data_IF_482719757714
#
_entry.id   IF_482719757714
#
_cell.length_a   1.000
_cell.length_b   1.000
_cell.length_c   1.000
_cell.angle_alpha   90.00
_cell.angle_beta   90.00
_cell.angle_gamma   90.00
#
_symmetry.space_group_name_H-M   'P 1'
#
loop_
_entity.id
_entity.type
_entity.pdbx_description
1 polymer ?
#
# COMPACT_ATOMS: atom_id res chain seq x y z
N UNK A 1 -8.08 23.09 8.43
CA UNK A 1 -7.22 22.95 6.94
C UNK A 1 -5.82 22.61 7.11
N UNK A 2 -4.74 22.64 8.23
CA UNK A 2 -3.46 21.60 8.62
C UNK A 2 -3.63 19.98 8.73
N UNK A 3 -4.69 19.79 9.46
CA UNK A 3 -4.96 18.24 9.69
C UNK A 3 -5.12 17.41 8.42
N UNK A 4 -5.46 17.57 7.68
CA UNK A 4 -5.59 17.08 6.25
C UNK A 4 -4.30 16.60 5.21
N UNK A 5 -3.32 18.02 5.39
CA UNK A 5 -1.92 17.71 5.08
C UNK A 5 -1.05 16.92 5.79
N UNK A 6 -1.29 17.07 7.16
CA UNK A 6 -0.24 15.76 7.87
C UNK A 6 -1.10 14.40 7.39
N UNK A 7 -2.14 14.29 7.40
CA UNK A 7 -2.42 13.01 6.58
C UNK A 7 -1.92 12.52 5.57
N UNK A 8 -2.20 13.49 4.32
CA UNK A 8 -1.22 13.42 3.47
C UNK A 8 0.38 12.99 3.20
N UNK A 9 0.95 13.96 4.45
CA UNK A 9 2.48 13.22 4.40
C UNK A 9 2.86 11.84 5.00
N UNK A 10 1.48 11.85 5.99
CA UNK A 10 1.90 10.50 6.58
C UNK A 10 1.72 9.10 5.94
N UNK A 11 0.90 9.36 5.03
CA UNK A 11 0.20 8.37 3.84
C UNK A 11 1.68 8.17 2.42
N UNK A 12 1.87 9.69 2.22
CA UNK A 12 3.27 9.14 1.65
C UNK A 12 4.65 8.86 1.83
N UNK A 13 4.73 9.17 3.69
CA UNK A 13 6.28 8.92 4.02
C UNK A 13 5.94 7.18 4.10
N UNK A 14 4.16 6.81 4.28
CA UNK A 14 4.27 5.13 4.53
C UNK A 14 4.75 4.25 3.50
N UNK A 15 4.30 5.12 2.05
CA UNK A 15 4.25 4.53 1.19
C UNK A 15 5.70 4.12 0.37
N UNK A 16 6.93 5.51 0.73
CA UNK A 16 8.19 5.47 0.48
C UNK A 16 8.66 4.23 1.57
N UNK A 17 8.04 3.68 2.69
CA UNK A 17 8.87 3.06 3.41
C UNK A 17 8.32 1.53 2.74
N UNK A 18 7.26 1.27 2.03
CA UNK A 18 7.02 0.13 1.82
C UNK A 18 7.99 -0.38 0.52
N UNK A 19 7.84 0.94 -0.27
CA UNK A 19 8.96 0.61 -1.58
C UNK A 19 10.65 0.58 -1.19
N UNK A 20 11.21 1.21 0.05
CA UNK A 20 11.98 0.64 0.44
C UNK A 20 11.86 -0.61 0.62
N UNK A 21 11.21 -1.47 1.05
CA UNK A 21 11.18 -2.76 1.16
C UNK A 21 10.75 -3.75 0.23
N UNK A 22 10.51 -3.13 -0.73
CA UNK A 22 10.24 -3.51 -2.47
C UNK A 22 8.79 -4.07 -1.84
N UNK A 23 7.81 -3.82 -1.54
CA UNK A 23 6.24 -4.69 -1.45
C UNK A 23 5.87 -3.51 -2.15
N UNK A 24 6.15 -2.06 -2.92
CA UNK A 24 5.15 -1.10 -3.04
C UNK A 24 4.91 -1.82 -4.33
N UNK A 25 3.47 -1.61 -5.03
CA UNK A 25 2.38 -1.77 -6.31
C UNK A 25 1.57 -2.78 -5.60
N UNK A 26 1.74 -3.66 -4.41
CA UNK A 26 1.04 -4.60 -3.89
C UNK A 26 -0.07 -4.06 -2.92
N UNK A 27 -1.38 -4.34 -2.62
CA UNK A 27 -1.99 -4.24 -1.76
C UNK A 27 -2.05 -4.98 -0.35
N UNK A 28 -1.92 -4.18 0.81
CA UNK A 28 -1.37 -3.81 1.87
C UNK A 28 -2.57 -5.72 2.53
N UNK A 29 -3.52 -5.12 2.04
CA UNK A 29 -5.01 -6.77 2.14
C UNK A 29 -4.61 -7.62 2.00
N UNK A 30 -4.45 -7.67 0.40
CA UNK A 30 -4.74 -8.92 -0.29
C UNK A 30 -3.13 -9.67 -0.85
N UNK A 31 -2.23 -8.67 -0.37
CA UNK A 31 -1.08 -8.87 -1.36
C UNK A 31 -1.25 -9.24 -2.80
N UNK A 32 -2.03 -9.05 -3.55
CA UNK A 32 -2.53 -8.89 -4.90
C UNK A 32 -1.48 -7.53 -5.68
N UNK A 33 -1.32 -7.52 -6.96
CA UNK A 33 -1.05 -6.48 -7.64
C UNK A 33 -2.23 -5.38 -7.62
N UNK A 34 -1.72 -3.89 -7.50
CA UNK A 34 -2.40 -2.88 -7.71
C UNK A 34 -2.02 -1.97 -9.09
N UNK A 35 -3.22 -2.14 -10.01
CA UNK A 35 -3.03 -1.69 -11.35
C UNK A 35 -2.71 -0.13 -11.40
N UNK A 36 -1.85 0.02 -12.45
CA UNK A 36 -0.86 1.45 -12.49
C UNK A 36 -2.13 2.06 -12.56
N UNK A 37 -3.27 2.19 -13.21
CA UNK A 37 -4.55 3.09 -13.52
C UNK A 37 -4.57 3.78 -12.01
N UNK A 38 -4.81 3.26 -10.99
CA UNK A 38 -5.24 3.45 -9.08
C UNK A 38 -3.66 4.47 -8.71
N UNK A 39 -2.55 3.96 -9.38
CA UNK A 39 -0.77 4.09 -8.81
C UNK A 39 -0.86 5.76 -9.62
N UNK A 40 -0.80 5.70 -10.46
CA UNK A 40 -0.47 6.91 -11.80
C UNK A 40 -0.80 8.31 -11.30
N UNK A 41 -2.48 8.20 -10.98
CA UNK A 41 -3.09 9.39 -9.81
C UNK A 41 -3.03 9.62 -8.86
N UNK A 42 -2.39 8.18 -7.37
CA UNK A 42 -2.57 8.48 -6.42
C UNK A 42 -1.49 7.63 -5.85
N UNK A 43 -0.54 8.11 -6.04
CA UNK A 43 1.09 7.07 -6.07
C UNK A 43 1.41 6.76 -4.35
N UNK A 44 0.35 7.42 -3.29
CA UNK A 44 0.44 6.96 -1.88
C UNK A 44 0.12 5.65 -1.81
N UNK A 45 -1.11 5.01 -2.86
CA UNK A 45 -1.72 4.17 -2.57
C UNK A 45 -1.03 2.74 -2.22
N UNK A 46 -1.73 1.98 -0.68
CA UNK A 46 -1.64 0.83 -0.65
C UNK A 46 -2.42 -0.20 -0.07
N UNK A 47 -3.80 0.28 -1.12
CA UNK A 47 -4.86 -0.64 -1.27
C UNK A 47 -5.42 -0.55 -2.39
N UNK A 48 -6.00 -2.35 -3.00
CA UNK A 48 -6.80 -1.91 -4.27
C UNK A 48 -8.19 -1.03 -3.98
N UNK A 49 -8.56 -0.82 -4.96
CA UNK A 49 -10.01 -0.15 -5.01
C UNK A 49 -10.88 -1.38 -4.65
N UNK A 50 -10.64 -2.57 -4.71
CA UNK A 50 -12.00 -3.43 -4.10
C UNK A 50 -11.56 -3.46 -2.81
N UNK A 51 -10.37 -3.69 -2.22
CA UNK A 51 -9.80 -3.79 -0.43
C UNK A 51 -10.43 -2.52 0.21
N UNK A 52 -10.38 -1.32 -0.24
CA UNK A 52 -10.51 0.31 -0.11
C UNK A 52 -11.99 0.52 0.29
N UNK A 53 -13.13 -0.04 -0.86
CA UNK A 53 -14.17 -0.07 -0.20
C UNK A 53 -14.55 -0.88 0.55
N UNK A 54 -14.60 -1.84 0.89
CA UNK A 54 -14.50 -3.02 2.05
C UNK A 54 -14.31 -2.08 3.23
N UNK A 55 -13.10 -1.95 3.71
CA UNK A 55 -12.63 -0.63 4.58
C UNK A 55 -13.08 0.26 4.59
N UNK A 56 -13.94 1.53 3.50
CA UNK A 56 -14.91 1.89 3.99
C UNK A 56 -16.46 1.41 4.29
N UNK A 57 -16.81 0.76 3.42
CA UNK A 57 -18.04 -0.31 4.00
C UNK A 57 -18.02 -0.77 5.48
N UNK A 58 -17.21 -1.38 5.68
CA UNK A 58 -16.91 -1.26 7.04
C UNK A 58 -16.66 -0.15 8.42
N UNK A 59 -16.20 1.14 7.49
CA UNK A 59 -16.11 2.51 8.36
C UNK A 59 -14.83 2.01 9.14
N UNK A 60 -13.40 1.58 8.51
CA UNK A 60 -12.75 1.28 8.78
C UNK A 60 -11.40 2.44 7.87
N UNK A 61 -10.78 3.32 8.67
CA UNK A 61 -9.78 4.01 8.11
C UNK A 61 -8.89 3.00 7.83
N UNK A 62 -7.59 3.23 6.24
CA UNK A 62 -6.79 2.47 6.15
C UNK A 62 -5.71 2.60 7.29
N UNK A 63 -5.64 1.41 7.66
CA UNK A 63 -4.93 1.23 9.33
C UNK A 63 -3.72 -0.17 8.36
N UNK A 64 -2.34 -0.04 7.98
CA UNK A 64 -1.39 -0.57 7.56
C UNK A 64 -1.17 -1.44 8.87
N UNK A 65 -2.33 -2.52 9.33
CA UNK A 65 -2.06 -3.37 10.71
C UNK A 65 -1.94 -4.87 9.77
N UNK A 66 -0.42 -5.14 9.88
CA UNK A 66 0.63 -5.93 8.80
C UNK A 66 0.85 -5.66 7.28
N UNK A 67 2.18 -5.63 7.21
CA UNK A 67 2.67 -5.79 5.76
C UNK A 67 2.00 -7.55 5.03
N UNK A 68 1.24 -7.58 4.18
CA UNK A 68 0.79 -9.03 3.21
C UNK A 68 2.52 -8.21 2.96
N UNK A 69 3.35 -9.08 3.02
CA UNK A 69 4.58 -9.35 1.87
C UNK A 69 4.32 -9.86 0.41
N UNK A 70 4.87 -9.19 -0.59
CA UNK A 70 4.80 -9.59 -2.43
C UNK A 70 5.19 -10.68 -2.42
N UNK A 71 4.65 -11.25 -3.36
CA UNK A 71 4.31 -12.40 -3.52
C UNK A 71 6.09 -12.74 -4.61
N UNK A 72 6.36 -11.74 -4.75
CA UNK A 72 7.94 -11.91 -5.84
C UNK A 72 8.80 -11.59 -4.56
N UNK A 73 8.70 -11.99 -3.57
CA UNK A 73 10.15 -11.99 -2.70
C UNK A 73 10.43 -13.45 -2.88
N UNK A 74 11.33 -13.61 -4.13
CA UNK A 74 12.55 -14.69 -4.40
C UNK A 74 13.13 -14.03 -3.41
N UNK A 75 13.74 -15.53 -2.32
CA UNK A 75 14.50 -15.27 -1.49
C UNK A 75 15.95 -14.75 -1.89
N UNK A 76 16.47 -13.72 -1.09
CA UNK A 76 17.78 -13.07 -2.07
C UNK A 76 19.23 -14.33 -1.87
N UNK A 77 18.68 -15.41 -1.32
CA UNK A 77 19.76 -17.09 -1.69
C UNK A 77 19.45 -17.27 -2.71
N UNK A 78 18.54 -17.09 -3.85
CA UNK A 78 18.26 -17.73 -4.94
C UNK A 78 19.22 -17.83 -6.43
N UNK A 79 19.97 -16.32 -5.78
CA UNK A 79 20.77 -16.20 -7.31
C UNK A 79 22.38 -16.74 -6.74
N UNK A 80 22.98 -17.89 -7.31
CA UNK A 80 24.14 -18.22 -6.70
C UNK A 80 24.86 -17.45 -6.78
#
# INVERSE_FOLDING_TARGET
>A
MIESGRQALSNVLKALEILALGDYGFCQETGEAIGLKRLLPVPESLYSVESMRVLEAKGGAPTPSGLVKSPQRSDPGELR
#
